data_IF_950699373090
#
_entry.id   IF_950699373090
#
_cell.length_a   1.000
_cell.length_b   1.000
_cell.length_c   1.000
_cell.angle_alpha   90.00
_cell.angle_beta   90.00
_cell.angle_gamma   90.00
#
_symmetry.space_group_name_H-M   'P 1'
#
loop_
_entity.id
_entity.type
_entity.pdbx_description
1 polymer ?
#
# COMPACT_ATOMS: atom_id res chain seq x y z
N UNK A 1 -8.29 7.20 -1.58
CA UNK A 1 -7.10 7.09 -2.15
C UNK A 1 -6.06 6.69 -0.32
N UNK A 2 -4.94 5.57 -0.76
CA UNK A 2 -3.69 5.42 0.13
C UNK A 2 -3.02 6.46 -0.10
N UNK A 3 -2.01 6.95 0.89
CA UNK A 3 -1.22 8.08 0.85
C UNK A 3 0.09 6.99 0.55
N UNK A 4 0.97 7.54 0.04
CA UNK A 4 2.61 6.70 0.10
C UNK A 4 2.95 6.75 1.48
N UNK A 5 2.54 7.47 2.35
CA UNK A 5 3.50 7.14 3.56
C UNK A 5 1.94 6.01 4.38
N UNK A 6 1.15 5.93 4.02
CA UNK A 6 0.06 4.63 4.42
C UNK A 6 0.45 3.75 3.78
N UNK A 7 0.57 3.66 1.98
CA UNK A 7 1.29 1.93 1.59
C UNK A 7 2.65 1.90 1.94
N UNK A 8 3.46 2.32 2.46
CA UNK A 8 5.06 2.44 3.05
C UNK A 8 4.85 1.70 4.36
N UNK A 9 3.94 2.19 5.02
CA UNK A 9 3.96 1.75 6.31
C UNK A 9 3.39 0.52 6.03
N UNK A 10 2.26 -0.08 4.95
CA UNK A 10 1.92 -1.45 4.86
C UNK A 10 2.96 -2.31 4.34
N UNK A 11 3.90 -1.86 3.53
CA UNK A 11 5.22 -2.57 3.56
C UNK A 11 5.68 -2.99 3.98
N UNK A 12 6.16 -1.69 5.01
CA UNK A 12 6.91 -2.34 6.13
C UNK A 12 6.16 -3.28 6.82
N UNK A 13 5.18 -3.65 7.14
CA UNK A 13 4.06 -4.98 7.59
C UNK A 13 4.25 -5.64 6.87
N UNK A 14 5.22 -5.88 5.72
CA UNK A 14 5.46 -7.03 5.01
C UNK A 14 3.99 -7.10 3.44
N UNK A 15 3.29 -6.14 3.63
CA UNK A 15 2.54 -5.97 1.98
C UNK A 15 2.86 -5.84 0.77
N UNK A 16 3.37 -7.04 0.09
CA UNK A 16 3.77 -6.77 -1.38
C UNK A 16 2.67 -6.78 -2.73
N UNK A 17 2.82 -6.24 -3.12
CA UNK A 17 1.99 -6.28 -5.02
C UNK A 17 2.84 -5.63 -5.96
N UNK A 18 2.84 -6.48 -6.88
CA UNK A 18 3.50 -5.46 -8.28
C UNK A 18 2.59 -5.23 -9.22
N UNK A 19 1.20 -5.08 -8.81
CA UNK A 19 0.33 -4.19 -9.33
C UNK A 19 0.06 -2.63 -8.99
N UNK A 20 0.50 -2.06 -10.11
CA UNK A 20 0.43 -0.55 -9.72
C UNK A 20 -0.78 -0.26 -9.90
N UNK A 21 -0.86 0.41 -8.97
CA UNK A 21 -2.36 1.21 -8.40
C UNK A 21 -2.44 2.44 -8.15
N UNK A 22 -3.38 3.67 -8.24
CA UNK A 22 -3.69 5.26 -7.82
C UNK A 22 -3.48 4.78 -6.30
N UNK A 23 -2.83 6.24 -6.33
CA UNK A 23 -2.40 6.39 -4.84
C UNK A 23 -3.04 8.06 -4.44
N UNK A 24 -3.15 8.47 -3.98
CA UNK A 24 -3.35 10.05 -3.69
C UNK A 24 -3.00 11.22 -4.11
N UNK A 25 -2.34 12.29 -4.40
CA UNK A 25 -2.45 13.26 -5.17
C UNK A 25 -1.76 12.86 -6.52
N UNK A 26 -2.53 12.47 -7.43
CA UNK A 26 -2.24 11.48 -8.84
C UNK A 26 -0.97 10.51 -8.80
N UNK A 27 -0.60 10.05 -7.86
CA UNK A 27 0.18 9.09 -7.85
C UNK A 27 0.33 7.84 -8.61
N UNK A 28 0.91 6.99 -8.81
CA UNK A 28 0.68 5.71 -9.06
C UNK A 28 1.99 5.07 -8.59
N UNK A 29 1.94 3.96 -7.97
CA UNK A 29 2.93 3.18 -7.55
C UNK A 29 2.63 1.50 -7.15
N UNK A 30 3.68 0.80 -6.14
CA UNK A 30 3.08 -0.48 -5.73
C UNK A 30 4.63 -0.61 -4.85
N UNK A 31 4.00 -1.53 -3.60
CA UNK A 31 4.87 -1.72 -2.55
C UNK A 31 5.48 -2.74 -2.99
N UNK A 32 6.75 -3.09 -2.85
CA UNK A 32 8.10 -4.17 -2.80
C UNK A 32 8.73 -4.43 -1.60
N UNK A 33 8.53 -5.96 -0.86
CA UNK A 33 8.62 -5.88 0.05
C UNK A 33 10.11 -7.13 0.36
N UNK A 34 10.38 -7.34 -1.13
CA UNK A 34 11.48 -8.31 -1.27
C UNK A 34 11.68 -7.95 -3.02
N UNK A 35 13.43 -8.10 -2.76
CA UNK A 35 14.10 -7.85 -4.44
C UNK A 35 13.39 -8.43 -5.42
N UNK A 36 13.17 -8.30 -6.37
CA UNK A 36 12.69 -8.74 -7.54
C UNK A 36 13.36 -8.13 -8.86
N UNK A 37 13.68 -8.62 -9.65
CA UNK A 37 14.25 -8.37 -11.25
C UNK A 37 12.93 -8.00 -11.93
N UNK A 38 11.63 -8.82 -11.58
CA UNK A 38 10.14 -9.00 -12.49
C UNK A 38 9.33 -8.24 -11.79
N UNK A 39 9.81 -7.37 -10.60
CA UNK A 39 9.00 -6.78 -9.68
C UNK A 39 9.80 -5.25 -8.97
N UNK A 40 9.78 -4.42 -9.38
CA UNK A 40 10.55 -3.10 -8.88
C UNK A 40 11.91 -2.84 -8.95
N UNK A 41 12.69 -3.92 -10.19
CA UNK A 41 13.91 -4.04 -10.31
C UNK A 41 15.05 -4.26 -9.19
N UNK A 42 14.69 -5.12 -8.45
CA UNK A 42 15.44 -5.05 -7.25
C UNK A 42 15.09 -4.38 -6.13
N UNK A 43 14.46 -3.28 -6.28
CA UNK A 43 13.66 -2.46 -5.55
C UNK A 43 13.29 -2.92 -4.11
N UNK A 44 13.33 -2.31 -3.05
CA UNK A 44 12.59 -2.56 -1.85
C UNK A 44 11.86 -1.22 -1.45
N UNK A 45 10.89 -1.24 -0.75
CA UNK A 45 10.06 -0.07 -1.11
C UNK A 45 8.98 0.11 -1.69
N UNK A 46 8.27 1.43 -1.53
CA UNK A 46 6.99 1.91 -2.25
C UNK A 46 8.00 2.26 -4.15
N UNK A 47 7.34 1.88 -4.84
CA UNK A 47 7.86 2.21 -6.54
C UNK A 47 6.88 2.86 -6.92
N UNK A 48 6.98 4.69 -7.19
CA UNK A 48 6.23 5.18 -8.42
C UNK A 48 6.29 4.82 -9.65
N UNK A 49 5.23 4.51 -10.38
CA UNK A 49 5.03 4.14 -11.37
C UNK A 49 4.22 4.88 -12.69
N UNK A 50 4.49 5.62 -13.50
CA UNK A 50 3.33 6.49 -14.10
C UNK A 50 4.02 5.94 -15.70
N UNK A 51 3.04 4.97 -16.41
CA UNK A 51 3.07 4.91 -17.61
C UNK A 51 1.79 5.47 -18.30
N UNK A 52 2.21 6.96 -19.04
CA UNK A 52 0.35 7.26 -19.35
C UNK A 52 0.11 6.41 -20.22
N UNK A 53 -1.59 6.62 -20.33
CA UNK A 53 -2.40 5.54 -21.09
C UNK A 53 -2.72 4.61 -20.32
N UNK A 54 -2.01 3.89 -19.26
CA UNK A 54 -1.69 3.00 -19.01
C UNK A 54 -3.40 2.60 -17.90
N UNK A 55 -3.90 1.46 -18.00
CA UNK A 55 -4.78 1.34 -16.66
C UNK A 55 -4.26 0.33 -15.80
N UNK A 56 -4.69 0.97 -14.22
CA UNK A 56 -4.14 0.86 -12.54
C UNK A 56 -5.58 0.49 -11.83
N UNK A 57 -4.85 -0.28 -11.04
CA UNK A 57 -5.88 -0.40 -9.53
C UNK A 57 -5.85 0.82 -8.68
N UNK A 58 -6.45 0.50 -7.50
CA UNK A 58 -7.13 1.85 -6.85
C UNK A 58 -6.00 1.36 -5.43
N UNK A 59 -5.48 1.73 -5.00
CA UNK A 59 -5.09 1.55 -3.38
C UNK A 59 -5.72 2.22 -2.71
N UNK A 60 -6.96 1.95 -1.89
CA UNK A 60 -7.25 2.53 -0.34
C UNK A 60 -7.16 2.13 0.74
N UNK A 61 -6.45 2.75 1.83
CA UNK A 61 -6.56 3.11 3.52
C UNK A 61 -7.97 2.90 3.89
N UNK A 62 -8.05 2.15 4.56
CA UNK A 62 -9.24 1.95 5.65
C UNK A 62 -8.75 1.49 6.75
N UNK A 63 -9.37 2.51 8.07
CA UNK A 63 -8.99 2.81 9.54
C UNK A 63 -10.20 1.62 10.21
N UNK A 64 -9.58 0.62 10.44
CA UNK A 64 -10.38 -0.39 11.17
C UNK A 64 -10.57 0.11 12.59
N UNK A 65 -12.21 0.31 12.93
CA UNK A 65 -12.41 0.99 14.38
C UNK A 65 -11.66 0.50 15.72
N UNK A 66 -11.32 0.98 16.38
CA UNK A 66 -11.35 0.74 17.69
C UNK A 66 -11.72 -0.35 18.23
N UNK A 67 -11.12 -2.08 18.53
CA UNK A 67 -11.94 -2.75 18.96
C UNK A 67 -11.98 -1.99 20.78
N UNK A 68 -12.78 -1.81 20.91
CA UNK A 68 -13.20 -1.45 22.87
C UNK A 68 -13.71 -2.10 23.49
N UNK A 69 -12.11 -3.31 24.02
CA UNK A 69 -12.41 -4.16 24.85
C UNK A 69 -11.61 -4.00 25.98
N UNK A 70 -11.59 -4.04 27.16
CA UNK A 70 -10.68 -3.78 28.35
C UNK A 70 -9.68 -4.40 28.48
N UNK A 71 -8.16 -4.27 28.21
CA UNK A 71 -6.70 -4.90 28.74
C UNK A 71 -5.93 -4.04 27.91
N UNK A 72 -5.36 -3.35 28.29
CA UNK A 72 -3.92 -2.97 28.02
C UNK A 72 -3.19 -3.31 26.90
N UNK A 73 -3.67 -3.67 25.59
CA UNK A 73 -2.99 -3.32 24.67
C UNK A 73 -2.48 -1.83 23.86
N UNK A 74 -1.49 -1.32 23.45
CA UNK A 74 -0.90 -0.27 22.97
C UNK A 74 -1.51 -0.30 21.99
N UNK A 75 -2.36 0.68 21.32
CA UNK A 75 -2.68 1.37 19.74
C UNK A 75 -2.04 1.09 19.02
N UNK A 76 -2.72 -0.32 18.63
CA UNK A 76 -2.39 -0.87 17.15
C UNK A 76 -3.37 -0.65 16.26
N UNK A 77 -3.94 0.56 15.82
CA UNK A 77 -4.61 0.71 14.68
C UNK A 77 -4.34 -0.38 13.76
N UNK A 78 -5.17 -1.03 14.09
CA UNK A 78 -4.73 -1.62 12.33
C UNK A 78 -5.37 -1.63 11.60
N UNK A 79 -4.35 -0.84 10.49
CA UNK A 79 -4.62 -0.72 8.99
C UNK A 79 -4.87 -1.83 8.13
N UNK A 80 -5.75 -1.41 7.10
CA UNK A 80 -5.80 -2.04 6.16
C UNK A 80 -5.32 -1.21 4.83
N UNK A 81 -4.39 -1.70 3.56
CA UNK A 81 -4.66 -1.54 2.36
C UNK A 81 -5.32 -2.46 1.61
N UNK A 82 -6.70 -1.67 0.76
CA UNK A 82 -6.79 -2.93 0.31
C UNK A 82 -6.95 -2.16 -1.69
N UNK A 83 -6.85 -3.28 -2.57
CA UNK A 83 -6.64 -3.21 -3.92
C UNK A 83 -8.28 -3.09 -4.45
N UNK A 84 -8.54 -2.44 -5.25
CA UNK A 84 -9.51 -2.42 -5.81
C UNK A 84 -9.06 -2.40 -7.18
N UNK A 85 -9.64 -3.08 -8.43
CA UNK A 85 -9.78 -2.95 -9.60
C UNK A 85 -10.74 -2.43 -10.19
N UNK A 86 -10.48 -1.49 -11.57
CA UNK A 86 -11.34 -0.74 -11.74
C UNK A 86 -11.99 -0.88 -13.06
#
# INVERSE_FOLDING_TARGET
MATIAQLSAAQQFGYHSCAAGWLDSENVGYPTTNPSLNCGNNHVGVVLYNKPGSLYDAYCYRIKGILTNTAGFHDSQVYTIATYSI
#
